data_IF_723879532635
#
_entry.id   IF_723879532635
#
_cell.length_a   1.000
_cell.length_b   1.000
_cell.length_c   1.000
_cell.angle_alpha   90.00
_cell.angle_beta   90.00
_cell.angle_gamma   90.00
#
_symmetry.space_group_name_H-M   'P 1'
#
loop_
_entity.id
_entity.type
_entity.pdbx_description
1 polymer ?
#
# COMPACT_ATOMS: atom_id res chain seq x y z
N UNK A 1 50.96 -35.71 5.60
CA UNK A 1 49.89 -37.00 5.07
C UNK A 1 49.06 -37.23 6.17
N UNK A 2 47.65 -36.59 5.84
CA UNK A 2 46.13 -37.43 6.20
C UNK A 2 45.28 -36.28 5.87
N UNK A 3 45.15 -36.68 4.40
CA UNK A 3 43.51 -36.08 4.18
C UNK A 3 42.67 -37.05 4.65
N UNK A 4 41.37 -37.06 4.17
CA UNK A 4 40.18 -37.38 4.77
C UNK A 4 38.83 -37.30 5.83
N UNK A 5 37.86 -36.08 5.63
CA UNK A 5 36.69 -36.65 4.48
C UNK A 5 35.76 -35.28 5.00
N UNK A 6 35.48 -35.18 3.61
CA UNK A 6 33.37 -34.61 3.87
C UNK A 6 33.13 -34.75 4.49
N UNK A 7 32.35 -33.82 5.37
CA UNK A 7 30.59 -33.37 5.18
C UNK A 7 30.46 -31.98 5.55
N UNK A 8 29.90 -31.56 4.25
CA UNK A 8 28.91 -30.17 4.01
C UNK A 8 27.55 -30.50 4.74
N UNK A 9 27.34 -30.03 5.52
CA UNK A 9 26.14 -29.94 6.27
C UNK A 9 25.06 -28.92 5.82
N UNK A 10 24.64 -29.36 4.45
CA UNK A 10 23.69 -28.24 3.94
C UNK A 10 22.97 -28.08 5.23
N UNK A 11 22.67 -26.62 6.00
CA UNK A 11 21.62 -26.49 7.12
C UNK A 11 20.47 -25.94 5.98
N UNK A 12 19.86 -26.91 5.79
CA UNK A 12 18.67 -26.58 4.99
C UNK A 12 17.70 -25.63 5.91
N UNK A 13 17.49 -23.92 5.64
CA UNK A 13 16.65 -23.57 5.85
C UNK A 13 15.76 -23.65 5.85
N UNK A 14 14.53 -23.46 7.10
CA UNK A 14 13.13 -23.84 6.16
C UNK A 14 12.74 -22.87 5.13
N UNK A 15 11.96 -23.01 4.09
CA UNK A 15 11.13 -21.89 3.71
C UNK A 15 10.76 -20.88 4.59
N UNK A 16 11.13 -19.93 3.94
CA UNK A 16 11.45 -18.40 4.72
C UNK A 16 9.82 -17.81 4.43
N UNK A 17 8.94 -18.12 5.44
CA UNK A 17 7.51 -17.55 5.22
C UNK A 17 7.42 -16.03 3.91
N UNK A 18 6.94 -16.47 3.16
CA UNK A 18 6.45 -16.13 2.03
C UNK A 18 6.27 -14.13 2.40
N UNK A 19 7.26 -13.08 2.09
CA UNK A 19 6.49 -11.80 3.14
C UNK A 19 5.21 -11.51 2.80
N UNK A 20 4.40 -11.41 3.26
CA UNK A 20 2.97 -10.66 2.88
C UNK A 20 2.91 -10.02 1.48
N UNK A 21 1.92 -10.80 0.42
CA UNK A 21 2.04 -9.77 -0.92
C UNK A 21 1.06 -9.15 -1.06
N UNK A 22 0.85 -8.69 0.19
CA UNK A 22 -0.45 -7.81 0.36
C UNK A 22 -0.41 -6.16 0.73
N UNK A 23 -1.04 -5.23 -0.42
CA UNK A 23 -1.68 -4.07 -0.35
C UNK A 23 -2.35 -3.94 0.93
N UNK A 24 -2.04 -3.43 1.90
CA UNK A 24 -2.74 -3.14 2.76
C UNK A 24 -3.43 -2.01 3.67
N UNK A 25 -4.33 -2.04 3.70
CA UNK A 25 -5.28 -0.80 4.50
C UNK A 25 -4.95 -0.96 6.12
N UNK A 26 -4.39 0.07 6.76
CA UNK A 26 -4.25 -0.16 8.10
C UNK A 26 -5.12 1.10 8.59
N UNK A 27 -6.10 0.91 8.89
CA UNK A 27 -6.90 1.16 9.35
C UNK A 27 -7.69 1.21 10.89
N UNK A 28 -7.34 1.98 12.01
CA UNK A 28 -7.72 1.74 13.36
C UNK A 28 -9.50 1.60 13.52
N UNK A 29 -9.39 1.00 13.95
CA UNK A 29 -11.07 -0.17 14.44
C UNK A 29 -12.24 -0.46 13.65
N UNK A 30 -11.41 -0.75 12.52
CA UNK A 30 -11.97 -0.97 10.73
C UNK A 30 -12.85 -2.08 11.31
N UNK A 31 -13.78 -2.36 10.45
CA UNK A 31 -14.50 -3.79 10.23
C UNK A 31 -13.66 -4.46 9.03
N UNK A 32 -13.43 -5.13 8.81
CA UNK A 32 -13.18 -6.13 7.82
C UNK A 32 -14.18 -7.00 7.14
N UNK A 33 -14.65 -7.35 6.14
CA UNK A 33 -15.48 -8.40 5.80
C UNK A 33 -14.57 -8.93 4.10
N UNK A 34 -14.39 -10.08 4.45
CA UNK A 34 -13.36 -10.60 3.23
C UNK A 34 -15.11 -11.45 2.41
N UNK A 35 -14.66 -11.28 0.98
CA UNK A 35 -15.28 -12.16 -0.01
C UNK A 35 -14.88 -13.44 -0.56
N UNK A 36 -15.61 -14.18 -0.97
CA UNK A 36 -15.15 -15.85 -1.74
C UNK A 36 -14.64 -15.79 -2.80
N UNK A 37 -14.27 -14.42 -3.42
CA UNK A 37 -13.97 -13.99 -4.74
C UNK A 37 -12.15 -13.53 -4.29
N UNK A 38 -11.51 -13.55 -2.72
CA UNK A 38 -10.31 -13.47 -2.65
C UNK A 38 -10.45 -11.26 -2.70
N UNK A 39 -11.59 -11.05 -2.81
CA UNK A 39 -11.73 -9.45 -2.06
C UNK A 39 -11.67 -9.09 -0.76
N UNK A 40 -11.30 -8.27 -0.57
CA UNK A 40 -12.14 -7.64 0.86
C UNK A 40 -12.07 -6.55 1.49
N UNK A 41 -13.64 -6.01 1.61
CA UNK A 41 -13.90 -4.81 2.15
C UNK A 41 -13.43 -4.38 3.65
N UNK A 42 -13.12 -3.35 4.02
CA UNK A 42 -12.72 -2.37 5.04
C UNK A 42 -13.55 -1.48 5.24
N UNK A 43 -14.02 -1.26 6.04
CA UNK A 43 -14.95 -0.10 6.62
C UNK A 43 -14.40 0.65 7.91
N UNK A 44 -14.32 2.10 8.12
CA UNK A 44 -13.67 2.72 8.87
C UNK A 44 -14.53 3.50 9.86
N UNK A 45 -14.57 3.55 10.99
CA UNK A 45 -15.27 4.59 11.85
C UNK A 45 -16.19 5.44 11.26
N UNK A 46 -15.08 6.32 10.29
CA UNK A 46 -15.82 8.03 10.06
C UNK A 46 -16.42 7.92 8.57
N UNK A 47 -16.59 5.93 8.09
CA UNK A 47 -17.65 5.83 7.61
C UNK A 47 -16.92 5.70 5.66
N UNK A 48 -15.71 6.07 6.46
CA UNK A 48 -14.39 5.60 4.64
C UNK A 48 -14.60 3.91 4.45
N UNK A 49 -14.78 3.63 3.32
CA UNK A 49 -14.65 1.69 2.54
C UNK A 49 -13.63 2.20 1.70
N UNK A 50 -12.55 0.78 1.95
CA UNK A 50 -11.70 0.56 1.30
C UNK A 50 -12.10 -0.93 0.30
N UNK A 51 -12.25 -0.99 -0.37
CA UNK A 51 -12.46 -2.51 -1.30
C UNK A 51 -11.32 -2.71 -1.66
N UNK A 52 -11.10 -4.10 -1.55
CA UNK A 52 -9.24 -4.26 -2.15
C UNK A 52 -9.36 -5.64 -2.83
N UNK A 53 -9.47 -6.01 -4.36
CA UNK A 53 -9.46 -6.84 -4.64
C UNK A 53 -8.30 -7.86 -4.68
N UNK A 54 -8.64 -9.07 -4.94
CA UNK A 54 -7.92 -10.59 -5.16
C UNK A 54 -6.18 -9.97 -5.59
N UNK A 55 -6.35 -9.41 -7.02
CA UNK A 55 -5.07 -8.51 -7.38
C UNK A 55 -4.64 -7.49 -6.60
N UNK A 56 -4.94 -7.28 -5.17
CA UNK A 56 -4.64 -5.66 -4.56
C UNK A 56 -4.70 -4.54 -5.14
N UNK A 57 -5.22 -4.08 -5.79
CA UNK A 57 -5.89 -3.07 -6.20
C UNK A 57 -6.70 -2.82 -5.21
N UNK A 58 -6.88 -1.26 -4.23
CA UNK A 58 -7.13 -0.62 -3.39
C UNK A 58 -8.69 0.41 -4.49
N UNK A 59 -9.77 0.30 -4.19
CA UNK A 59 -10.73 1.50 -4.73
C UNK A 59 -11.26 1.74 -3.34
N UNK A 60 -10.79 3.17 -3.26
CA UNK A 60 -11.97 3.56 -1.65
C UNK A 60 -12.52 4.85 -2.07
N UNK A 61 -13.71 4.82 -1.36
CA UNK A 61 -14.46 5.94 -0.57
C UNK A 61 -14.25 6.98 1.05
N UNK A 62 -14.15 8.17 0.81
CA UNK A 62 -13.63 8.77 1.66
C UNK A 62 -14.51 9.62 1.89
N UNK A 63 -14.54 10.03 3.58
CA UNK A 63 -15.19 11.44 3.42
C UNK A 63 -14.74 13.13 3.43
N UNK A 64 -13.11 12.80 3.74
CA UNK A 64 -12.20 14.11 3.45
C UNK A 64 -11.54 12.97 3.35
N UNK A 65 -10.51 13.62 2.38
CA UNK A 65 -9.09 13.86 1.92
C UNK A 65 -8.23 15.35 2.41
N UNK A 66 -8.06 15.42 3.63
CA UNK A 66 -7.36 15.92 4.01
C UNK A 66 -5.82 16.64 3.97
N UNK A 67 -4.78 15.00 3.61
CA UNK A 67 -3.59 14.87 3.53
C UNK A 67 -3.12 13.61 2.68
N UNK A 68 -2.78 14.16 1.38
CA UNK A 68 -1.51 13.18 0.85
C UNK A 68 -0.16 13.21 1.64
N UNK A 69 0.45 12.48 2.15
CA UNK A 69 1.66 12.53 2.12
C UNK A 69 2.42 11.20 1.54
N UNK A 70 3.39 11.29 0.83
CA UNK A 70 4.58 10.52 0.01
C UNK A 70 5.77 10.83 0.49
N UNK A 71 5.70 9.41 1.25
CA UNK A 71 6.86 8.55 2.58
C UNK A 71 8.16 8.90 1.95
N UNK A 72 8.81 8.27 0.48
CA UNK A 72 9.27 8.95 -0.34
C UNK A 72 9.17 8.95 -1.76
N UNK A 73 9.49 10.80 -1.74
CA UNK A 73 9.29 11.54 -3.21
C UNK A 73 10.59 11.27 -4.38
N UNK A 74 11.42 10.33 -4.04
CA UNK A 74 12.45 10.15 -4.78
C UNK A 74 11.93 8.46 -5.78
N UNK A 75 10.54 8.10 -5.23
CA UNK A 75 10.15 7.11 -6.12
C UNK A 75 9.12 7.64 -6.91
N UNK A 76 9.06 8.90 -7.00
CA UNK A 76 7.96 9.59 -7.90
C UNK A 76 8.19 9.62 -9.22
N UNK A 77 7.99 8.76 -10.29
CA UNK A 77 8.19 9.25 -11.68
C UNK A 77 7.69 9.84 -12.64
N UNK A 78 6.15 10.31 -11.99
CA UNK A 78 4.92 11.41 -12.92
C UNK A 78 4.45 11.76 -11.65
N UNK A 79 3.68 12.79 -11.99
CA UNK A 79 2.86 13.33 -11.29
C UNK A 79 1.90 14.09 -11.96
N UNK A 80 0.65 13.45 -12.40
CA UNK A 80 -0.63 14.71 -13.46
C UNK A 80 -1.14 15.20 -12.55
N UNK A 81 -1.69 16.15 -12.75
CA UNK A 81 -2.77 16.66 -12.00
C UNK A 81 -4.01 17.71 -13.07
N UNK A 82 -5.37 16.59 -12.78
CA UNK A 82 -6.25 17.19 -13.86
C UNK A 82 -7.29 17.87 -12.70
N UNK A 83 -7.67 19.18 -13.41
CA UNK A 83 -8.64 19.94 -12.95
C UNK A 83 -10.09 19.94 -13.46
N UNK A 84 -11.06 19.25 -13.64
CA UNK A 84 -12.42 19.18 -13.88
C UNK A 84 -13.57 20.31 -13.08
N UNK A 85 -14.10 20.91 -13.27
CA UNK A 85 -14.89 21.66 -12.52
C UNK A 85 -14.70 21.81 -11.55
N UNK A 86 -15.28 21.64 -10.06
CA UNK A 86 -14.82 21.94 -8.54
C UNK A 86 -14.36 20.68 -8.21
N UNK A 87 -13.61 20.08 -8.77
CA UNK A 87 -12.75 18.56 -8.35
C UNK A 87 -11.06 18.79 -9.33
N UNK A 88 -10.48 18.01 -8.24
CA UNK A 88 -9.17 18.01 -8.95
C UNK A 88 -8.58 16.64 -8.89
N UNK A 89 -8.02 15.62 -9.69
CA UNK A 89 -7.42 14.52 -9.44
C UNK A 89 -5.99 14.94 -9.64
N UNK A 90 -5.31 13.78 -8.61
CA UNK A 90 -3.91 13.44 -9.03
C UNK A 90 -3.46 12.28 -9.65
N UNK A 91 -2.54 11.96 -10.23
CA UNK A 91 -2.26 10.35 -10.41
C UNK A 91 -0.70 10.80 -10.46
N UNK A 92 -0.48 9.86 -9.47
CA UNK A 92 0.95 9.59 -9.22
C UNK A 92 1.61 8.48 -9.50
N UNK A 93 2.51 8.48 -10.53
CA UNK A 93 3.29 7.06 -11.10
C UNK A 93 4.84 7.10 -9.87
N UNK A 94 4.86 5.37 -9.39
CA UNK A 94 5.67 5.49 -8.70
C UNK A 94 6.76 4.43 -9.28
N UNK A 95 8.08 3.96 -9.17
CA UNK A 95 9.12 3.45 -9.24
C UNK A 95 8.40 1.81 -9.17
N UNK A 96 9.10 0.62 -9.61
CA UNK A 96 8.13 -0.34 -9.76
C UNK A 96 6.75 -0.76 -10.61
N UNK A 97 6.44 0.51 -11.11
CA UNK A 97 5.48 0.44 -11.71
C UNK A 97 3.71 1.01 -11.17
N UNK A 98 3.83 0.88 -9.32
CA UNK A 98 3.10 0.89 -8.64
C UNK A 98 2.18 2.43 -9.38
N UNK A 99 0.86 2.63 -9.13
CA UNK A 99 -0.19 4.18 -9.34
C UNK A 99 -1.05 4.28 -8.21
N UNK A 100 -1.30 5.76 -7.81
CA UNK A 100 -1.75 6.04 -6.72
C UNK A 100 -2.53 7.06 -7.57
N UNK A 101 -3.74 7.43 -7.26
CA UNK A 101 -4.88 8.27 -7.66
C UNK A 101 -5.83 9.05 -6.59
N UNK A 102 -5.99 9.98 -6.29
CA UNK A 102 -6.94 10.37 -5.63
C UNK A 102 -7.41 11.97 -6.37
N UNK A 103 -8.90 11.73 -5.83
CA UNK A 103 -9.82 12.69 -6.46
C UNK A 103 -10.43 13.70 -4.97
N UNK A 104 -10.67 14.90 -5.06
CA UNK A 104 -11.48 15.56 -4.19
C UNK A 104 -11.86 16.70 -4.58
N UNK A 105 -12.29 17.62 -4.10
CA UNK A 105 -13.15 18.83 -4.72
C UNK A 105 -11.82 19.82 -4.05
N UNK A 106 -12.19 20.81 -4.60
CA UNK A 106 -11.64 22.20 -4.28
C UNK A 106 -11.36 22.45 -2.67
N UNK A 107 -12.36 22.45 -2.39
CA UNK A 107 -12.29 22.57 -0.69
C UNK A 107 -11.60 21.28 0.11
N UNK A 108 -11.50 20.94 -0.24
CA UNK A 108 -10.74 19.13 0.24
C UNK A 108 -11.86 17.63 0.58
N UNK A 109 -13.11 18.60 0.51
CA UNK A 109 -13.85 16.99 0.46
C UNK A 109 -13.53 15.73 -0.23
N UNK A 110 -13.19 14.56 0.36
CA UNK A 110 -12.97 13.57 -0.43
C UNK A 110 -13.73 13.05 -1.34
N UNK A 111 -13.75 12.43 -2.52
CA UNK A 111 -14.20 11.65 -3.13
C UNK A 111 -14.26 10.08 -3.15
N UNK A 112 -12.78 9.71 -3.98
CA UNK A 112 -11.70 8.42 -4.02
C UNK A 112 -10.74 8.30 -4.09
N UNK A 113 -9.99 7.28 -3.70
CA UNK A 113 -8.60 6.79 -4.10
C UNK A 113 -8.84 5.62 -5.20
N UNK A 114 -8.07 5.70 -5.94
CA UNK A 114 -7.59 4.42 -6.70
C UNK A 114 -6.10 3.59 -6.60
N UNK A 115 -5.73 3.05 -6.78
CA UNK A 115 -4.68 2.31 -5.63
C UNK A 115 -4.30 0.55 -6.65
N UNK A 116 -3.14 0.87 -7.60
CA UNK A 116 -2.81 -0.28 -7.97
C UNK A 116 -0.97 -0.89 -7.58
N UNK A 117 -0.69 -1.80 -6.95
CA UNK A 117 0.76 -2.33 -6.26
C UNK A 117 1.02 -1.12 -5.29
N UNK A 118 0.13 -1.18 -4.61
CA UNK A 118 0.72 0.05 -3.74
C UNK A 118 0.69 -0.02 -2.39
N UNK A 119 1.34 0.56 -1.59
CA UNK A 119 1.67 0.26 -0.20
C UNK A 119 1.03 1.91 0.63
N UNK A 120 0.03 1.36 1.18
CA UNK A 120 -0.83 2.85 1.45
C UNK A 120 -1.21 2.49 3.03
N UNK A 121 -0.56 3.63 3.93
CA UNK A 121 -1.72 3.79 5.46
C UNK A 121 -2.61 4.85 5.19
N UNK A 122 -3.89 5.01 5.70
CA UNK A 122 -4.70 5.74 6.50
C UNK A 122 -4.98 5.93 7.84
N UNK A 123 -4.42 7.02 8.49
CA UNK A 123 -4.93 7.73 9.99
C UNK A 123 -6.06 8.55 9.76
N UNK A 124 -6.54 8.11 10.65
CA UNK A 124 -7.51 9.37 11.24
C UNK A 124 -7.88 10.31 10.92
N UNK A 125 -8.61 10.78 10.95
CA UNK A 125 -8.93 12.14 10.18
C UNK A 125 -8.70 12.68 8.23
N UNK A 126 -8.46 11.42 7.57
CA UNK A 126 -8.18 11.76 5.97
C UNK A 126 -6.94 12.04 5.56
N UNK A 127 -5.96 11.73 6.57
CA UNK A 127 -4.82 11.32 6.38
C UNK A 127 -4.39 10.19 5.50
N UNK A 128 -3.50 10.39 4.54
CA UNK A 128 -2.96 8.75 3.80
C UNK A 128 -1.48 9.24 3.33
N UNK A 129 -0.69 8.42 3.91
CA UNK A 129 0.38 8.06 3.83
C UNK A 129 0.90 7.35 2.41
N UNK A 130 1.15 7.38 1.52
CA UNK A 130 1.74 6.52 0.13
C UNK A 130 3.14 6.22 0.75
N UNK A 131 3.38 5.10 0.48
CA UNK A 131 4.65 4.58 1.47
C UNK A 131 5.33 3.52 0.13
N UNK A 132 4.82 3.81 -1.19
CA UNK A 132 5.80 3.47 -2.37
C UNK A 132 4.91 1.46 -2.52
N UNK A 133 5.66 1.59 -3.90
CA UNK A 133 5.76 0.13 -3.92
C UNK A 133 5.27 -0.93 -3.82
N UNK A 134 4.28 -1.77 -4.17
CA UNK A 134 3.89 -3.12 -3.43
C UNK A 134 4.92 -4.03 -4.09
N UNK A 135 5.97 -4.79 -3.47
CA UNK A 135 6.73 -5.90 -3.83
C UNK A 135 6.05 -6.42 -4.90
N UNK A 136 6.01 -7.14 -6.23
CA UNK A 136 5.67 -7.69 -7.26
C UNK A 136 7.03 -9.22 -6.98
N UNK A 137 6.92 -9.66 -7.29
CA UNK A 137 7.63 -11.00 -7.33
C UNK A 137 9.05 -10.86 -7.91
N UNK A 138 9.58 -9.71 -7.89
CA UNK A 138 11.11 -9.46 -8.26
C UNK A 138 12.17 -9.38 -7.22
N UNK A 139 12.08 -10.48 -6.39
CA UNK A 139 13.58 -11.14 -5.99
C UNK A 139 13.76 -9.87 -4.89
N UNK A 140 13.90 -8.65 -4.61
CA UNK A 140 14.32 -7.88 -3.39
C UNK A 140 13.22 -7.46 -2.13
N UNK A 141 13.47 -8.32 -1.30
CA UNK A 141 13.04 -8.14 0.46
C UNK A 141 13.87 -6.64 0.97
N UNK A 142 12.46 -5.87 0.75
CA UNK A 142 12.57 -4.86 1.61
C UNK A 142 11.99 -4.73 2.90
N UNK A 143 13.53 -4.58 3.89
CA UNK A 143 13.51 -5.48 5.58
C UNK A 143 12.64 -3.59 5.83
N UNK A 144 11.40 -3.84 6.38
CA UNK A 144 10.72 -2.90 7.38
C UNK A 144 11.47 -3.16 8.54
N UNK A 145 11.82 -2.26 9.20
CA UNK A 145 12.04 -2.36 10.78
C UNK A 145 11.67 -1.00 11.38
N UNK A 146 10.59 -1.57 12.07
CA UNK A 146 9.79 -0.71 12.93
C UNK A 146 10.66 0.09 14.28
N UNK A 147 11.21 1.23 14.40
CA UNK A 147 11.84 2.19 15.41
C UNK A 147 10.29 2.05 16.05
N UNK A 148 10.83 1.42 17.57
CA UNK A 148 9.74 2.34 18.67
C UNK A 148 10.89 3.64 18.79
N UNK A 149 9.76 4.57 19.20
CA UNK A 149 9.58 5.68 19.51
C UNK A 149 9.96 5.64 21.26
N UNK A 150 11.24 6.27 21.85
CA UNK A 150 11.46 6.07 22.77
C UNK A 150 10.82 6.79 24.02
#
# INVERSE_FOLDING_TARGET
>A
MKEDDRNLSQATHPPSAAAPRMTFVNLPNSIRTDFPDGSYLVEGPEGDKYLVSESGNISATLVEIRRVQIDDLSQVLRHEIVRVHETVSHTLHFAGGGVFSFLHHRDGRGMSIQANRMLCRTLPSGVIIVCGTAAGDNGREAKFSPQAEG
#
